data_IF_285915505704
#
_entry.id   IF_285915505704
#
_cell.length_a   1.000
_cell.length_b   1.000
_cell.length_c   1.000
_cell.angle_alpha   90.00
_cell.angle_beta   90.00
_cell.angle_gamma   90.00
#
_symmetry.space_group_name_H-M   'P 1'
#
loop_
_entity.id
_entity.type
_entity.pdbx_description
1 polymer ?
#
# COMPACT_ATOMS: atom_id res chain seq x y z
N UNK A 1 -7.72 14.01 6.85
CA UNK A 1 -7.84 13.26 5.30
C UNK A 1 -8.51 14.27 4.56
N UNK A 2 -8.90 15.55 5.09
CA UNK A 2 -9.13 16.59 3.76
C UNK A 2 -8.26 16.74 2.86
N UNK A 3 -7.16 16.75 3.28
CA UNK A 3 -5.64 17.28 2.70
C UNK A 3 -6.22 15.53 1.07
N UNK A 4 -6.30 15.09 1.69
CA UNK A 4 -6.04 13.67 0.35
C UNK A 4 -7.20 14.12 -0.45
N UNK A 5 -8.50 14.36 0.51
CA UNK A 5 -9.13 15.16 -1.00
C UNK A 5 -9.26 16.36 -1.74
N UNK A 6 -8.45 16.98 -1.26
CA UNK A 6 -8.14 18.02 -2.29
C UNK A 6 -7.19 18.12 -2.69
N UNK A 7 -5.86 16.54 -2.95
CA UNK A 7 -4.66 16.65 -3.37
C UNK A 7 -3.19 17.03 -2.79
N UNK A 8 -2.46 16.61 -2.62
CA UNK A 8 -1.13 17.05 -2.15
C UNK A 8 -0.24 17.07 -3.46
N UNK A 9 0.12 18.01 -3.06
CA UNK A 9 1.17 18.64 -4.71
C UNK A 9 1.57 18.30 -5.70
N UNK A 10 -0.18 18.13 -6.51
CA UNK A 10 -0.25 17.34 -7.21
C UNK A 10 -0.04 16.12 -7.76
N UNK A 11 0.46 15.46 -6.35
CA UNK A 11 1.37 14.09 -7.11
C UNK A 11 0.53 12.98 -6.32
N UNK A 12 -0.70 12.91 -5.04
CA UNK A 12 -1.60 12.31 -4.41
C UNK A 12 -2.89 12.84 -4.02
N UNK A 13 -3.93 11.99 -5.21
CA UNK A 13 -4.92 12.30 -4.67
C UNK A 13 -5.88 11.16 -4.18
N UNK A 14 -7.10 11.66 -3.59
CA UNK A 14 -8.02 10.58 -3.24
C UNK A 14 -8.80 10.76 -4.71
N UNK A 15 -9.20 9.56 -5.32
CA UNK A 15 -9.77 9.18 -6.07
C UNK A 15 -11.81 8.87 -5.99
N UNK A 16 -12.40 8.40 -7.00
CA UNK A 16 -13.58 8.33 -6.83
C UNK A 16 -14.37 7.02 -6.48
N UNK A 17 -13.28 5.78 -6.37
CA UNK A 17 -13.35 4.78 -6.22
C UNK A 17 -13.05 5.19 -4.52
N UNK A 18 -12.17 5.85 -3.88
CA UNK A 18 -11.93 5.71 -2.40
C UNK A 18 -10.58 5.69 -2.07
N UNK A 19 -10.11 4.88 -3.35
CA UNK A 19 -8.35 4.97 -3.06
C UNK A 19 -7.08 6.41 -3.20
N UNK A 20 -6.79 5.93 -2.72
CA UNK A 20 -5.43 7.43 -2.26
C UNK A 20 -4.36 6.99 -3.86
N UNK A 21 -4.36 7.98 -4.83
CA UNK A 21 -3.24 7.61 -6.25
C UNK A 21 -1.93 8.45 -5.56
N UNK A 22 -0.55 7.79 -5.85
CA UNK A 22 0.20 8.40 -5.33
C UNK A 22 1.31 8.43 -6.51
N UNK A 23 1.53 9.21 -7.60
CA UNK A 23 2.52 9.27 -8.98
C UNK A 23 3.37 10.77 -8.60
N UNK A 24 5.12 9.89 -8.85
CA UNK A 24 5.91 11.07 -9.22
C UNK A 24 7.63 10.27 -10.21
N UNK A 25 7.89 11.37 -11.04
CA UNK A 25 8.68 10.48 -11.81
C UNK A 25 9.77 11.35 -10.97
N UNK A 26 9.83 12.27 -10.47
CA UNK A 26 10.92 13.28 -9.45
C UNK A 26 11.36 12.37 -8.09
N UNK A 27 10.35 11.96 -7.24
CA UNK A 27 10.52 11.69 -6.08
C UNK A 27 9.61 10.39 -5.42
N UNK A 28 10.58 9.28 -4.98
CA UNK A 28 10.02 8.28 -4.61
C UNK A 28 8.64 9.18 -3.48
N UNK A 29 7.79 8.44 -3.37
CA UNK A 29 6.42 8.59 -2.75
C UNK A 29 6.17 7.94 -1.50
N UNK A 30 6.62 6.82 -1.16
CA UNK A 30 6.55 5.53 -0.53
C UNK A 30 8.25 5.37 0.58
N UNK A 31 7.88 4.60 1.78
CA UNK A 31 8.64 3.70 2.21
C UNK A 31 9.99 3.72 1.44
N UNK A 32 9.46 2.52 0.36
CA UNK A 32 10.73 2.83 -0.46
C UNK A 32 11.37 3.74 -1.60
N UNK A 33 12.01 4.59 -0.95
CA UNK A 33 12.62 5.63 -1.06
C UNK A 33 14.01 5.87 -2.11
N UNK A 34 14.59 4.40 -2.10
CA UNK A 34 15.69 4.76 -2.29
C UNK A 34 16.50 5.04 -3.74
N UNK A 35 17.29 6.27 -3.91
CA UNK A 35 17.13 6.76 -5.60
C UNK A 35 18.49 6.63 -6.10
N UNK A 36 18.91 6.57 -7.45
CA UNK A 36 20.31 6.08 -7.53
C UNK A 36 20.42 6.57 -8.93
N UNK A 37 21.50 7.69 -9.06
CA UNK A 37 21.66 8.69 -10.35
C UNK A 37 19.72 9.91 -10.48
N UNK A 38 19.15 10.02 -9.44
CA UNK A 38 18.17 10.93 -9.81
C UNK A 38 17.01 10.09 -9.90
N UNK A 39 17.17 8.83 -10.46
CA UNK A 39 15.97 7.61 -10.19
C UNK A 39 15.42 6.62 -9.21
N UNK A 40 14.39 6.47 -8.55
CA UNK A 40 13.86 5.91 -7.71
C UNK A 40 14.50 4.40 -8.61
N UNK A 41 14.70 3.94 -7.87
CA UNK A 41 15.10 2.07 -7.78
C UNK A 41 14.04 1.31 -8.24
N UNK A 42 12.95 1.88 -7.01
CA UNK A 42 11.55 1.16 -7.04
C UNK A 42 10.46 1.81 -7.25
N UNK A 43 10.24 2.46 -8.49
CA UNK A 43 9.06 3.37 -8.89
C UNK A 43 7.79 2.22 -8.66
N UNK A 44 6.68 2.97 -8.02
CA UNK A 44 5.70 2.66 -7.98
C UNK A 44 4.58 3.50 -7.41
N UNK A 45 4.46 3.85 -9.10
CA UNK A 45 3.38 4.93 -9.46
C UNK A 45 2.01 4.20 -9.59
N UNK A 46 0.77 5.16 -8.65
CA UNK A 46 -0.18 4.52 -8.42
C UNK A 46 -1.11 4.28 -7.30
N UNK A 47 -1.74 3.46 -7.35
CA UNK A 47 -2.30 2.62 -6.22
C UNK A 47 -1.15 1.96 -5.15
N UNK A 48 -0.46 1.88 -4.31
CA UNK A 48 0.16 1.59 -3.49
C UNK A 48 -0.50 0.31 -2.44
N UNK A 49 -0.28 -1.03 -2.33
CA UNK A 49 -0.95 -1.88 -1.17
C UNK A 49 -0.23 -1.17 0.47
N UNK A 50 0.37 -0.96 0.58
CA UNK A 50 0.08 -0.56 2.24
C UNK A 50 -0.33 1.19 2.48
N UNK A 51 0.16 1.62 1.21
CA UNK A 51 -0.63 3.91 1.29
C UNK A 51 -2.33 3.16 1.21
N UNK A 52 -2.64 2.12 0.82
CA UNK A 52 -4.53 1.90 0.97
C UNK A 52 -4.88 1.91 1.87
N UNK A 53 -4.20 0.40 2.28
CA UNK A 53 -4.03 -0.11 3.58
C UNK A 53 -4.16 0.54 5.13
N UNK A 54 -3.30 1.42 5.05
CA UNK A 54 -2.75 2.64 5.88
C UNK A 54 -4.38 3.87 5.76
N UNK A 55 -4.65 4.62 4.53
CA UNK A 55 -5.26 5.16 4.53
C UNK A 55 -6.86 4.58 4.95
N UNK A 56 -7.15 2.93 4.19
CA UNK A 56 -8.36 2.63 4.88
C UNK A 56 -8.53 2.77 6.71
N UNK A 57 -7.68 2.40 7.34
CA UNK A 57 -7.55 2.45 8.56
C UNK A 57 -7.20 3.99 9.21
N UNK A 58 -7.02 4.75 8.34
CA UNK A 58 -7.09 6.22 8.91
C UNK A 58 -8.29 6.67 8.71
N UNK A 59 -9.08 6.57 7.99
CA UNK A 59 -10.50 7.12 7.66
C UNK A 59 -11.27 5.99 8.63
N UNK A 60 -11.52 4.78 9.10
CA UNK A 60 -12.46 3.73 10.08
C UNK A 60 -11.92 4.61 11.35
N UNK A 61 -10.73 4.74 11.67
CA UNK A 61 -10.86 5.17 12.59
C UNK A 61 -10.90 6.48 13.34
N UNK A 62 -11.03 8.07 11.92
CA UNK A 62 -10.82 9.18 12.35
C UNK A 62 -12.98 9.27 12.60
N UNK A 63 -13.27 8.14 11.41
CA UNK A 63 -14.64 7.83 12.19
C UNK A 63 -15.68 7.55 13.22
N UNK A 64 -14.63 6.46 14.04
CA UNK A 64 -15.28 6.20 14.87
C UNK A 64 -15.00 7.19 15.98
N UNK A 65 -14.09 7.64 16.19
CA UNK A 65 -13.67 8.74 16.79
C UNK A 65 -14.47 10.58 16.73
N UNK A 66 -14.95 10.74 15.53
CA UNK A 66 -15.60 11.74 15.10
C UNK A 66 -17.31 11.05 15.85
N UNK A 67 -17.74 9.84 15.93
CA UNK A 67 -18.85 8.86 16.41
C UNK A 67 -19.05 9.48 17.85
N UNK A 68 -17.60 9.17 18.35
CA UNK A 68 -17.44 9.19 19.72
C UNK A 68 -17.91 10.75 20.51
N UNK A 69 -17.08 11.53 19.53
CA UNK A 69 -16.95 13.17 19.41
C UNK A 69 -18.60 13.67 19.09
N UNK A 70 -19.48 13.19 19.27
CA UNK A 70 -20.89 13.86 18.38
C UNK A 70 -20.88 14.95 17.28
N UNK A 71 -19.47 14.43 16.41
CA UNK A 71 -19.43 15.33 14.61
C UNK A 71 -20.37 14.30 14.01
N UNK A 72 -21.40 14.71 13.98
CA UNK A 72 -22.30 14.38 12.99
C UNK A 72 -22.07 14.42 11.63
N UNK A 73 -21.92 15.49 11.06
CA UNK A 73 -21.29 16.33 10.07
C UNK A 73 -20.07 15.43 9.43
N UNK A 74 -19.27 15.59 10.11
CA UNK A 74 -17.86 14.50 9.40
C UNK A 74 -18.51 13.20 9.40
N UNK A 75 -18.95 12.73 10.25
CA UNK A 75 -19.60 10.89 9.53
C UNK A 75 -20.44 10.96 8.46
N UNK A 76 -21.34 11.52 8.19
CA UNK A 76 -22.22 11.63 7.40
C UNK A 76 -21.52 11.89 6.39
N UNK A 77 -20.24 12.86 6.24
CA UNK A 77 -19.22 13.27 5.16
C UNK A 77 -18.61 12.22 4.12
N UNK A 78 -18.35 11.00 5.45
CA UNK A 78 -17.37 10.50 5.38
C UNK A 78 -17.56 8.79 5.23
N UNK A 79 -18.72 8.59 5.68
CA UNK A 79 -19.08 7.27 6.36
C UNK A 79 -19.36 6.34 5.09
N UNK A 80 -19.65 6.46 3.72
CA UNK A 80 -19.75 5.65 2.79
C UNK A 80 -18.05 5.27 2.21
N UNK A 81 -17.30 6.53 2.44
CA UNK A 81 -15.94 5.90 2.11
C UNK A 81 -15.32 4.63 2.20
N UNK A 82 -15.51 4.14 3.30
CA UNK A 82 -14.73 2.91 3.52
C UNK A 82 -15.01 1.55 2.87
N UNK A 83 -16.74 1.42 2.86
CA UNK A 83 -17.45 0.38 2.24
C UNK A 83 -16.60 0.63 0.54
N UNK A 84 -16.64 1.74 0.18
CA UNK A 84 -15.82 2.11 -1.29
C UNK A 84 -14.94 1.55 -1.71
N UNK A 85 -13.66 2.02 -0.64
CA UNK A 85 -12.34 1.61 -0.35
C UNK A 85 -12.19 0.95 -0.35
N UNK A 86 -12.68 -0.48 0.28
CA UNK A 86 -12.56 -2.19 0.51
C UNK A 86 -13.04 -2.43 -0.66
N UNK A 87 -14.38 -1.97 -1.11
CA UNK A 87 -14.46 -2.80 -2.83
C UNK A 87 -13.50 -2.96 -3.72
N UNK A 88 -13.10 -1.58 -3.81
CA UNK A 88 -12.44 -1.15 -5.22
C UNK A 88 -10.95 -1.92 -4.44
N UNK A 89 -10.31 -2.04 -3.54
CA UNK A 89 -9.00 -2.44 -3.00
C UNK A 89 -9.21 -4.11 -3.48
N UNK A 90 -10.11 -4.63 -2.86
CA UNK A 90 -10.31 -6.20 -3.10
C UNK A 90 -10.40 -6.42 -4.97
N UNK A 91 -10.98 -5.61 -5.45
CA UNK A 91 -11.42 -5.84 -7.18
C UNK A 91 -9.61 -5.40 -7.96
N UNK A 92 -8.74 -4.57 -7.19
CA UNK A 92 -7.57 -3.80 -7.87
C UNK A 92 -6.34 -4.92 -7.52
N UNK A 93 -6.28 -5.38 -6.17
CA UNK A 93 -4.79 -5.77 -5.50
C UNK A 93 -4.70 -7.44 -5.50
N UNK A 94 -6.38 -8.00 -5.61
CA UNK A 94 -6.20 -9.55 -5.48
C UNK A 94 -6.03 -10.21 -7.00
N UNK A 95 -4.50 -10.65 -6.81
CA UNK A 95 -3.95 -11.51 -7.77
C UNK A 95 -4.59 -12.88 -8.04
N UNK A 96 -4.90 -13.74 -9.34
CA UNK A 96 -5.37 -14.77 -9.50
C UNK A 96 -4.20 -15.84 -8.53
N UNK A 97 -3.12 -15.79 -8.26
CA UNK A 97 -2.05 -15.92 -7.77
C UNK A 97 -2.36 -16.40 -6.15
N UNK A 98 -3.31 -15.96 -5.52
CA UNK A 98 -4.21 -15.58 -4.22
C UNK A 98 -3.10 -14.61 -3.20
N UNK A 99 -2.28 -13.81 -3.97
CA UNK A 99 -1.57 -12.47 -3.23
C UNK A 99 -2.25 -11.37 -3.45
N UNK A 100 -1.49 -10.00 -3.15
CA UNK A 100 -2.14 -9.03 -3.55
C UNK A 100 -0.60 -8.38 -4.10
N UNK A 101 -1.36 -7.81 -5.33
CA UNK A 101 -0.33 -6.32 -6.19
C UNK A 101 0.79 -6.07 -5.22
N UNK A 102 1.85 -5.15 -5.49
CA UNK A 102 1.94 -4.71 -4.67
C UNK A 102 1.73 -3.02 -4.87
N UNK A 103 1.29 -2.85 -6.36
CA UNK A 103 0.68 -1.67 -6.70
C UNK A 103 0.32 -1.58 -7.74
N UNK A 104 -0.80 -0.87 -8.20
CA UNK A 104 -1.69 -0.60 -9.54
C UNK A 104 -1.79 0.70 -9.85
N UNK A 105 -0.55 0.81 -11.08
CA UNK A 105 -0.60 1.50 -11.87
C UNK A 105 -0.99 1.87 -12.98
N UNK A 106 -0.79 2.95 -14.10
CA UNK A 106 -1.45 2.94 -15.11
C UNK A 106 -1.31 1.72 -16.36
N UNK A 107 0.08 1.19 -16.16
CA UNK A 107 0.44 0.13 -17.12
C UNK A 107 0.05 -1.39 -16.25
N UNK A 108 -0.78 -1.48 -15.25
CA UNK A 108 -0.97 -2.72 -14.53
C UNK A 108 -0.91 -2.47 -13.15
N UNK A 109 -0.97 -3.93 -12.40
CA UNK A 109 -0.54 -4.23 -11.55
C UNK A 109 1.10 -5.21 -11.59
N UNK A 110 1.91 -4.37 -10.24
CA UNK A 110 2.93 -4.69 -9.68
C UNK A 110 2.75 -6.16 -9.28
N UNK A 111 3.17 -7.17 -9.62
CA UNK A 111 3.16 -8.58 -9.01
C UNK A 111 4.50 -9.07 -8.56
N UNK A 112 5.26 -8.15 -8.15
CA UNK A 112 6.35 -8.30 -7.38
C UNK A 112 5.67 -8.99 -5.82
N UNK A 113 6.42 -10.00 -5.75
CA UNK A 113 6.62 -10.53 -4.05
C UNK A 113 6.93 -9.39 -3.20
N UNK A 114 6.33 -8.87 -2.61
CA UNK A 114 7.23 -7.73 -1.92
C UNK A 114 6.49 -7.83 -0.68
N UNK A 115 6.53 -7.25 1.06
CA UNK A 115 6.36 -6.86 2.08
C UNK A 115 5.35 -6.17 2.38
N UNK A 116 4.85 -5.41 1.47
CA UNK A 116 4.10 -4.55 1.59
C UNK A 116 2.25 -5.04 1.72
N UNK A 117 2.39 -5.73 1.16
CA UNK A 117 0.89 -6.23 1.01
C UNK A 117 0.28 -6.85 2.70
N UNK A 118 1.47 -7.82 3.58
CA UNK A 118 1.40 -8.02 4.90
C UNK A 118 0.52 -6.94 5.63
N UNK A 119 0.86 -5.51 5.67
CA UNK A 119 0.41 -4.08 6.05
C UNK A 119 -1.09 -4.52 6.06
N UNK A 120 -2.30 -5.47 5.38
CA UNK A 120 -3.25 -5.02 5.26
C UNK A 120 -3.98 -5.96 6.14
N UNK A 121 -2.73 -7.12 6.38
CA UNK A 121 -3.43 -8.04 6.86
C UNK A 121 -3.26 -7.67 8.70
N UNK A 122 -2.06 -7.41 9.10
CA UNK A 122 -1.71 -6.43 10.41
C UNK A 122 -2.81 -5.55 10.67
N UNK A 123 -3.46 -4.92 9.80
CA UNK A 123 -4.08 -3.34 10.59
C UNK A 123 -5.31 -3.88 11.09
N UNK A 124 -5.83 -2.69 12.41
CA UNK A 124 -6.82 -3.31 13.37
C UNK A 124 -8.64 -3.25 12.58
N UNK A 125 -8.49 -2.38 11.26
CA UNK A 125 -9.78 -2.51 10.23
C UNK A 125 -9.70 -3.31 9.09
N UNK A 126 -9.84 -4.22 8.83
CA UNK A 126 -9.51 -5.14 7.79
C UNK A 126 -10.53 -4.76 6.56
N UNK A 127 -9.84 -5.15 5.24
CA UNK A 127 -10.61 -4.71 4.21
C UNK A 127 -10.59 -6.30 4.03
N UNK A 128 -9.49 -7.23 4.01
CA UNK A 128 -9.93 -8.43 3.28
C UNK A 128 -10.78 -9.62 3.79
N UNK A 129 -11.31 -10.41 3.61
CA UNK A 129 -11.62 -11.82 3.90
C UNK A 129 -10.45 -12.29 5.05
N UNK A 130 -10.90 -13.85 5.78
CA UNK A 130 -10.18 -14.39 6.39
C UNK A 130 -9.12 -15.09 5.44
N UNK A 131 -9.68 -15.56 4.70
CA UNK A 131 -8.68 -16.59 3.03
C UNK A 131 -7.97 -15.57 2.39
N UNK A 132 -8.37 -14.71 2.14
CA UNK A 132 -7.37 -13.83 1.37
C UNK A 132 -6.06 -13.47 2.45
N UNK A 133 -6.51 -13.41 3.38
CA UNK A 133 -5.64 -12.68 4.53
C UNK A 133 -4.37 -14.01 4.67
N UNK A 134 -5.19 -15.37 5.08
CA UNK A 134 -4.69 -16.45 4.81
C UNK A 134 -3.38 -16.97 3.97
N UNK A 135 -3.89 -16.68 2.59
CA UNK A 135 -3.04 -16.70 1.56
C UNK A 135 -2.24 -15.94 1.64
N UNK A 136 -2.49 -14.62 1.58
CA UNK A 136 -0.99 -13.50 1.59
C UNK A 136 0.03 -13.73 3.15
N UNK A 137 -0.41 -14.23 3.71
CA UNK A 137 0.44 -14.48 5.16
C UNK A 137 1.22 -15.54 4.71
N UNK A 138 0.69 -16.63 3.87
CA UNK A 138 1.55 -18.21 3.42
C UNK A 138 2.33 -17.52 2.15
N UNK A 139 2.10 -16.55 1.58
CA UNK A 139 2.86 -16.14 0.11
C UNK A 139 4.04 -15.33 1.09
N UNK A 140 3.56 -14.57 1.55
CA UNK A 140 4.77 -13.69 2.49
C UNK A 140 5.53 -14.89 3.16
N UNK A 141 5.27 -15.55 3.81
CA UNK A 141 6.08 -16.33 4.96
C UNK A 141 6.97 -17.68 3.95
N UNK A 142 6.36 -18.30 2.88
CA UNK A 142 7.07 -18.50 1.69
C UNK A 142 8.44 -17.96 1.23
N UNK A 143 7.88 -16.78 1.04
CA UNK A 143 9.08 -16.07 0.04
C UNK A 143 9.78 -15.13 0.12
N UNK A 144 9.07 -14.71 1.31
CA UNK A 144 10.07 -13.51 2.52
C UNK A 144 10.43 -13.52 3.74
N UNK A 145 10.14 -14.66 4.35
CA UNK A 145 10.20 -14.83 5.62
C UNK A 145 11.97 -15.40 5.71
N UNK A 146 12.34 -14.78 7.13
CA UNK A 146 13.95 -15.54 7.13
C UNK A 146 13.61 -15.30 8.87
N UNK A 147 15.23 -15.65 9.21
CA UNK A 147 15.12 -15.65 10.87
C UNK A 147 15.54 -14.77 11.50
N UNK A 148 15.85 -13.23 10.31
CA UNK A 148 16.14 -11.66 10.64
C UNK A 148 15.05 -10.80 10.33
N UNK A 149 13.67 -11.64 9.93
CA UNK A 149 12.90 -10.61 9.17
C UNK A 149 12.26 -11.08 8.03
N UNK A 150 11.73 -9.90 7.06
CA UNK A 150 11.03 -10.23 5.85
C UNK A 150 12.09 -9.43 5.16
N UNK A 151 12.19 -10.80 3.52
CA UNK A 151 13.07 -9.88 2.87
C UNK A 151 12.28 -8.81 2.03
N UNK A 152 12.81 -7.62 1.56
CA UNK A 152 11.87 -6.81 0.90
C UNK A 152 11.67 -7.16 -0.87
N UNK A 153 12.26 -7.93 -1.27
CA UNK A 153 12.02 -8.95 -2.55
C UNK A 153 12.24 -10.42 -2.68
N UNK A 154 11.27 -10.87 -3.05
CA UNK A 154 11.07 -12.45 -2.95
C UNK A 154 12.60 -12.58 -4.14
N UNK A 155 13.70 -13.95 -3.33
CA UNK A 155 14.81 -13.96 -4.06
C UNK A 155 14.12 -15.18 -5.88
N UNK A 156 13.31 -15.54 -5.97
CA UNK A 156 12.97 -15.82 -6.69
C UNK A 156 12.89 -14.58 -8.14
N UNK A 157 12.55 -13.33 -7.78
CA UNK A 157 12.66 -11.92 -8.52
C UNK A 157 14.03 -12.01 -9.37
N UNK A 158 14.26 -11.98 -10.52
CA UNK A 158 15.36 -11.79 -11.36
C UNK A 158 16.42 -10.60 -10.54
N UNK A 159 15.33 -9.33 -10.12
CA UNK A 159 16.27 -8.01 -9.62
C UNK A 159 16.37 -8.12 -8.11
N UNK A 160 16.46 -9.11 -7.32
CA UNK A 160 16.96 -9.76 -6.39
C UNK A 160 17.84 -9.62 -5.89
N UNK A 161 18.85 -8.82 -4.94
CA UNK A 161 19.89 -8.85 -4.47
C UNK A 161 20.50 -9.34 -2.98
N UNK A 162 20.94 -10.43 -3.14
CA UNK A 162 21.43 -11.34 -1.83
C UNK A 162 21.95 -10.47 -0.94
N UNK A 163 23.22 -9.95 -1.52
CA UNK A 163 24.11 -8.88 -0.47
C UNK A 163 23.23 -7.85 0.24
N UNK A 164 23.40 -7.10 1.03
CA UNK A 164 22.50 -5.82 1.41
C UNK A 164 23.42 -4.78 0.82
N UNK A 165 22.96 -4.03 -0.46
CA UNK A 165 23.54 -3.19 -0.27
C UNK A 165 23.38 -1.69 0.54
N UNK A 166 24.16 -1.49 1.15
CA UNK A 166 24.53 -0.61 2.23
C UNK A 166 24.07 1.02 1.99
N UNK A 167 23.41 1.71 2.51
CA UNK A 167 23.15 3.41 2.07
C UNK A 167 24.26 3.92 1.96
N UNK A 168 25.05 3.70 2.50
CA UNK A 168 26.67 3.95 2.62
C UNK A 168 27.50 4.14 1.27
N UNK A 169 27.42 3.16 0.43
CA UNK A 169 27.60 2.91 -1.00
C UNK A 169 26.71 3.54 -2.02
N UNK A 170 25.60 3.85 -1.51
CA UNK A 170 24.58 4.66 -2.86
C UNK A 170 24.26 6.41 -2.44
N UNK A 171 25.45 6.48 -2.33
CA UNK A 171 26.19 8.45 -1.73
C UNK A 171 27.56 8.34 -2.56
N UNK A 172 28.24 7.70 -3.00
CA UNK A 172 29.65 7.85 -3.82
C UNK A 172 29.16 8.00 -5.08
#
# INVERSE_FOLDING_TARGET
LESYKRGVAGRVVLNDNGLVWASSDEVPLTWMNSVIDGRSVTPRNGYQVEVNALWYNAVRYTLRLAGEAGDTKFVKAWEKLPERTAAAFNELFRLPEGYLADYVGCDGAGTDIRPNMIVACGLPYKMLDEQTQLEVIRTVRQHLLTPKGLRTLSPRNPLYKGSPVSYTHLRA
#
